data_IF_037308727897
#
_entry.id   IF_037308727897
#
_cell.length_a   1.000
_cell.length_b   1.000
_cell.length_c   1.000
_cell.angle_alpha   90.00
_cell.angle_beta   90.00
_cell.angle_gamma   90.00
#
_symmetry.space_group_name_H-M   'P 1'
#
loop_
_entity.id
_entity.type
_entity.pdbx_description
1 polymer ?
#
# COMPACT_ATOMS: atom_id res chain seq x y z
N UNK A 1 22.26 18.68 -5.62
CA UNK A 1 22.21 20.10 -5.48
C UNK A 1 21.21 20.76 -4.94
N UNK A 2 19.96 20.65 -5.10
CA UNK A 2 18.99 21.21 -4.00
C UNK A 2 18.56 21.06 -2.66
N UNK A 3 18.78 19.43 -2.60
CA UNK A 3 18.26 18.08 -1.33
C UNK A 3 19.73 18.18 -0.48
N UNK A 4 20.66 18.33 -1.14
CA UNK A 4 21.71 18.25 -0.55
C UNK A 4 22.82 18.68 -1.33
N UNK A 5 23.25 20.84 -0.69
CA UNK A 5 24.13 21.51 -1.99
C UNK A 5 25.37 20.46 -1.72
N UNK A 6 26.33 20.86 -2.78
CA UNK A 6 27.91 20.42 -2.64
C UNK A 6 28.48 21.40 -1.97
N UNK A 7 28.71 21.68 -0.53
CA UNK A 7 30.08 21.56 0.36
C UNK A 7 30.89 21.43 -0.38
N UNK A 8 32.51 21.83 0.97
CA UNK A 8 33.56 21.46 0.57
C UNK A 8 34.35 19.97 0.91
N UNK A 9 33.13 18.96 0.98
CA UNK A 9 32.72 17.27 1.44
C UNK A 9 33.59 16.87 0.19
N UNK A 10 33.76 16.01 0.15
CA UNK A 10 34.60 14.96 -0.54
C UNK A 10 32.46 14.26 -1.53
N UNK A 11 32.78 14.18 -2.29
CA UNK A 11 31.66 13.37 -3.61
C UNK A 11 32.32 12.38 -4.27
N UNK A 12 31.47 11.28 -4.21
CA UNK A 12 32.16 10.28 -5.25
C UNK A 12 31.21 10.10 -6.51
N UNK A 13 31.60 10.03 -7.45
CA UNK A 13 30.73 9.36 -8.46
C UNK A 13 30.47 8.19 -9.10
N UNK A 14 29.28 7.58 -9.21
CA UNK A 14 29.17 6.31 -9.83
C UNK A 14 28.01 6.83 -10.69
N UNK A 15 28.39 6.08 -12.10
CA UNK A 15 27.17 5.88 -13.20
C UNK A 15 26.96 7.28 -13.26
N UNK A 16 25.80 7.77 -13.33
CA UNK A 16 25.60 9.37 -13.40
C UNK A 16 24.75 10.22 -11.82
N UNK A 17 25.35 9.19 -10.82
CA UNK A 17 25.33 9.72 -9.81
C UNK A 17 26.28 10.18 -8.81
N UNK A 18 25.96 11.32 -7.85
CA UNK A 18 27.16 12.03 -7.17
C UNK A 18 26.46 11.59 -5.58
N UNK A 19 26.78 10.36 -5.08
CA UNK A 19 27.06 10.51 -3.37
C UNK A 19 27.61 11.71 -2.77
N UNK A 20 27.35 12.15 -1.39
CA UNK A 20 27.69 12.54 -0.90
C UNK A 20 27.24 12.42 0.56
N UNK A 21 28.06 13.14 1.89
CA UNK A 21 27.50 12.90 3.25
C UNK A 21 26.38 13.32 3.37
N UNK A 22 25.53 12.69 4.19
CA UNK A 22 24.17 13.00 4.69
C UNK A 22 23.26 13.08 3.35
N UNK A 23 23.45 12.39 2.15
CA UNK A 23 22.44 11.54 1.01
C UNK A 23 21.50 10.72 2.11
N UNK A 24 20.40 10.79 1.40
CA UNK A 24 19.44 9.70 1.96
C UNK A 24 19.64 8.61 0.76
N UNK A 25 19.89 7.23 0.79
CA UNK A 25 20.03 5.88 -0.10
C UNK A 25 18.62 5.25 0.05
N UNK A 26 18.74 4.17 -0.81
CA UNK A 26 17.94 3.27 -1.02
C UNK A 26 18.62 2.15 -0.85
N UNK A 27 18.01 1.06 -0.49
CA UNK A 27 19.10 -0.22 -0.93
C UNK A 27 17.95 -1.27 -1.84
N UNK A 28 18.99 -1.99 -2.66
CA UNK A 28 18.31 -2.06 -3.68
C UNK A 28 18.56 -3.83 -4.01
N UNK A 29 19.12 -5.04 -3.07
CA UNK A 29 19.10 -6.17 -3.13
C UNK A 29 19.38 -6.42 -1.63
N UNK A 30 18.34 -7.30 -1.05
CA UNK A 30 17.98 -8.50 -0.10
C UNK A 30 19.80 -8.52 0.32
N UNK A 31 20.91 -8.22 1.55
CA UNK A 31 21.61 -8.63 2.26
C UNK A 31 21.64 -9.48 3.55
N UNK A 32 21.36 -10.00 3.44
CA UNK A 32 21.25 -11.24 5.00
C UNK A 32 21.96 -11.28 5.83
N UNK A 33 23.65 -11.02 5.38
CA UNK A 33 24.89 -11.12 6.49
C UNK A 33 25.05 -9.69 7.08
N UNK A 34 24.74 -8.70 6.41
CA UNK A 34 24.76 -7.17 6.64
C UNK A 34 23.23 -6.82 7.57
N UNK A 35 22.05 -7.87 7.66
CA UNK A 35 20.83 -7.43 7.95
C UNK A 35 20.45 -5.91 7.34
N UNK A 36 20.83 -5.55 5.88
CA UNK A 36 19.92 -4.71 4.89
C UNK A 36 19.33 -5.61 4.19
N UNK A 37 17.98 -5.07 3.92
CA UNK A 37 17.01 -5.73 2.74
C UNK A 37 16.48 -4.76 1.79
N UNK A 38 16.29 -4.79 0.21
CA UNK A 38 15.99 -4.12 -0.86
C UNK A 38 13.89 -3.48 -0.46
N UNK A 39 14.43 -2.12 -0.20
CA UNK A 39 13.73 -1.21 0.08
C UNK A 39 14.13 0.02 1.50
N UNK A 40 15.38 -0.83 2.22
CA UNK A 40 15.52 -0.14 3.06
C UNK A 40 16.52 1.04 2.71
N UNK A 41 16.21 2.26 3.70
CA UNK A 41 16.23 3.89 3.41
C UNK A 41 17.60 3.88 4.40
N UNK A 42 18.71 4.27 4.16
CA UNK A 42 19.28 4.61 5.09
C UNK A 42 20.21 6.07 4.55
N UNK A 43 21.21 6.54 5.30
CA UNK A 43 22.07 7.76 5.35
C UNK A 43 23.37 7.70 5.47
N UNK A 44 24.23 8.15 4.46
CA UNK A 44 25.70 8.13 4.35
C UNK A 44 26.12 9.26 5.04
N UNK A 45 26.89 8.37 5.64
CA UNK A 45 27.39 9.06 7.08
C UNK A 45 29.01 9.66 6.95
N UNK A 46 29.76 8.72 5.92
CA UNK A 46 30.91 9.51 5.65
C UNK A 46 31.41 8.53 4.16
N UNK A 47 32.42 8.82 3.17
CA UNK A 47 33.31 8.79 2.24
C UNK A 47 34.82 9.02 2.07
N UNK A 48 34.73 7.59 2.50
CA UNK A 48 36.46 7.32 2.82
C UNK A 48 37.15 7.17 1.16
N UNK A 49 37.81 8.35 0.93
CA UNK A 49 38.98 7.86 -0.69
C UNK A 49 40.06 6.58 -0.59
N UNK A 50 40.19 5.91 -1.84
CA UNK A 50 40.58 4.95 -1.65
C UNK A 50 42.29 4.94 -1.31
N UNK A 51 42.57 6.12 -0.84
CA UNK A 51 44.12 6.60 -0.43
C UNK A 51 44.16 6.01 0.99
N UNK A 52 42.51 5.99 1.40
CA UNK A 52 42.77 6.00 3.87
C UNK A 52 42.29 4.78 3.68
N UNK A 53 41.98 3.45 2.55
CA UNK A 53 41.34 2.39 2.82
C UNK A 53 42.21 1.35 2.67
N UNK A 54 42.33 0.13 3.70
CA UNK A 54 43.28 -0.78 3.23
C UNK A 54 42.61 -2.03 2.26
N UNK A 55 41.20 -1.33 1.18
CA UNK A 55 41.13 -2.11 0.46
C UNK A 55 41.78 -1.40 -0.67
N UNK A 56 41.97 -0.37 -1.02
CA UNK A 56 42.83 0.78 -1.95
C UNK A 56 41.46 0.67 -2.82
N UNK A 57 40.54 1.34 -2.34
CA UNK A 57 39.16 1.44 -3.34
C UNK A 57 38.39 2.21 -2.34
N UNK A 58 37.69 3.10 -2.86
CA UNK A 58 36.75 4.56 -2.53
C UNK A 58 35.45 3.86 -1.59
N UNK A 59 34.91 3.87 -0.59
CA UNK A 59 34.58 3.25 0.75
C UNK A 59 33.53 3.85 0.92
N UNK A 60 32.18 3.75 0.80
CA UNK A 60 31.20 4.71 1.28
C UNK A 60 30.48 3.65 2.26
N UNK A 61 30.37 4.93 4.04
CA UNK A 61 30.05 4.18 5.05
C UNK A 61 28.37 4.85 5.17
N UNK A 62 27.47 4.49 5.71
CA UNK A 62 26.74 4.14 5.60
C UNK A 62 25.19 3.68 6.92
N UNK A 63 24.45 4.30 7.31
CA UNK A 63 23.20 4.07 8.05
C UNK A 63 22.22 3.25 8.00
N UNK A 64 21.83 2.03 7.97
CA UNK A 64 20.28 1.99 8.04
C UNK A 64 19.53 1.55 8.96
N UNK A 65 19.03 2.34 9.57
CA UNK A 65 18.34 2.26 10.95
C UNK A 65 19.55 1.89 12.19
N UNK A 66 20.21 2.72 12.30
CA UNK A 66 21.48 2.26 13.20
C UNK A 66 22.21 1.46 12.98
N UNK A 67 22.13 0.28 11.89
CA UNK A 67 23.09 -0.86 11.31
C UNK A 67 24.16 0.16 10.40
N UNK A 68 25.42 0.26 10.57
CA UNK A 68 26.15 0.66 10.44
C UNK A 68 27.11 -0.28 8.95
N UNK A 69 26.80 0.07 7.58
CA UNK A 69 27.01 -0.68 6.58
C UNK A 69 28.20 -0.63 5.87
N UNK A 70 29.25 -1.21 5.36
CA UNK A 70 30.11 -0.12 4.36
C UNK A 70 30.62 -0.81 3.12
N UNK A 71 29.94 -0.07 1.83
CA UNK A 71 30.44 -0.56 0.53
C UNK A 71 31.41 -0.27 0.09
N UNK A 72 32.86 -1.08 -0.19
CA UNK A 72 33.89 -1.00 -1.46
C UNK A 72 33.09 -0.24 -2.98
N UNK A 73 33.66 0.46 -3.45
CA UNK A 73 33.02 0.49 -5.00
C UNK A 73 32.69 -0.32 -5.59
N UNK A 74 32.82 -1.44 -5.69
CA UNK A 74 32.25 -2.53 -6.84
C UNK A 74 30.77 -3.11 -6.32
N UNK A 75 30.43 -2.61 -4.81
CA UNK A 75 29.44 -3.11 -4.31
C UNK A 75 27.76 -1.94 -4.65
N UNK A 76 28.59 -0.50 -4.59
CA UNK A 76 27.73 0.65 -4.68
C UNK A 76 26.84 0.65 -5.94
N UNK A 77 26.50 -0.56 -6.98
CA UNK A 77 25.10 -0.74 -7.41
C UNK A 77 24.09 -1.44 -6.68
N UNK A 78 24.12 -1.86 -5.27
CA UNK A 78 23.45 -2.19 -4.66
C UNK A 78 22.94 -1.16 -4.26
N UNK A 79 23.22 0.13 -4.22
CA UNK A 79 22.33 1.50 -3.28
C UNK A 79 21.76 2.20 -4.81
N UNK A 80 21.45 3.37 -4.32
CA UNK A 80 20.99 4.38 -5.14
C UNK A 80 20.50 5.53 -4.16
N UNK A 81 20.03 6.52 -4.84
CA UNK A 81 19.40 8.42 -3.99
C UNK A 81 18.34 7.74 -3.42
N UNK A 82 17.32 7.91 -2.50
CA UNK A 82 16.14 8.07 -2.35
C UNK A 82 15.64 8.86 -1.71
N UNK A 83 15.65 10.16 -2.68
CA UNK A 83 15.28 11.74 -2.39
C UNK A 83 14.13 11.61 -2.80
N UNK A 84 13.69 10.62 -3.79
CA UNK A 84 12.49 10.30 -5.24
C UNK A 84 12.38 8.48 -4.79
N UNK A 85 11.63 8.14 -5.01
CA UNK A 85 11.30 6.54 -4.99
C UNK A 85 9.52 6.20 -5.84
N UNK A 86 9.77 5.47 -6.58
CA UNK A 86 8.38 4.96 -7.37
C UNK A 86 7.81 4.45 -6.37
N UNK A 87 6.27 4.77 -6.28
CA UNK A 87 4.93 3.98 -5.69
C UNK A 87 5.43 2.55 -5.24
N UNK A 88 5.91 1.54 -6.32
CA UNK A 88 5.94 0.34 -6.16
C UNK A 88 7.19 0.42 -4.78
N UNK A 89 8.22 0.99 -5.43
CA UNK A 89 9.54 0.96 -4.45
C UNK A 89 9.27 1.36 -2.70
N UNK A 90 8.25 2.19 -2.86
CA UNK A 90 7.66 2.14 -1.54
C UNK A 90 6.61 1.61 -0.58
N UNK A 91 5.75 0.52 -1.09
CA UNK A 91 5.65 -1.13 -0.73
C UNK A 91 5.76 -1.24 0.51
N UNK A 92 5.11 -1.28 1.29
CA UNK A 92 5.17 -1.71 2.83
C UNK A 92 5.63 -0.24 3.59
N UNK A 93 6.02 0.40 3.10
CA UNK A 93 6.47 1.85 3.80
C UNK A 93 5.38 2.87 4.28
N UNK A 94 5.23 3.13 4.83
CA UNK A 94 4.52 4.55 5.31
C UNK A 94 5.04 5.89 5.91
N UNK A 95 4.83 6.91 5.35
CA UNK A 95 5.79 8.35 5.53
C UNK A 95 5.17 9.32 6.32
N UNK A 96 5.36 10.13 7.05
CA UNK A 96 4.19 11.15 7.81
C UNK A 96 3.94 11.76 6.90
N UNK A 97 4.77 12.91 5.94
CA UNK A 97 4.04 13.10 4.63
C UNK A 97 4.65 12.79 3.28
N UNK A 98 3.87 12.52 1.91
CA UNK A 98 3.96 12.10 0.74
C UNK A 98 3.70 13.39 -0.10
N UNK A 99 4.53 13.63 -0.67
CA UNK A 99 4.34 14.64 -2.22
C UNK A 99 4.50 13.70 -3.52
N UNK A 100 3.19 13.53 -4.01
CA UNK A 100 2.81 12.44 -5.20
C UNK A 100 2.45 13.67 -6.38
N UNK A 101 3.57 13.58 -7.63
CA UNK A 101 3.18 14.42 -8.76
C UNK A 101 2.40 13.20 -9.54
N UNK A 102 1.41 13.90 -9.85
CA UNK A 102 0.97 13.51 -11.27
C UNK A 102 0.92 13.93 -12.18
N UNK A 103 1.20 13.64 -13.50
CA UNK A 103 1.33 14.24 -14.89
C UNK A 103 0.93 13.27 -15.78
N UNK A 104 0.13 13.78 -16.85
CA UNK A 104 -0.42 12.96 -18.26
C UNK A 104 1.15 11.64 -18.63
N UNK A 105 2.56 12.66 -18.68
CA UNK A 105 3.57 11.71 -18.71
C UNK A 105 3.90 10.32 -18.42
N UNK A 106 3.16 10.41 -17.06
CA UNK A 106 2.87 8.81 -16.46
C UNK A 106 2.41 7.67 -16.99
N UNK A 107 1.32 8.17 -18.22
CA UNK A 107 0.68 7.39 -19.04
C UNK A 107 0.20 5.88 -18.86
N UNK A 108 0.49 4.90 -19.11
CA UNK A 108 0.30 3.52 -18.47
C UNK A 108 -0.05 3.15 -17.06
N UNK A 109 1.19 3.57 -16.60
CA UNK A 109 1.09 3.81 -14.71
C UNK A 109 -0.09 4.74 -14.10
N UNK A 110 -0.70 5.54 -14.95
CA UNK A 110 -1.97 6.00 -14.00
C UNK A 110 -3.35 5.23 -14.06
N UNK A 111 -3.38 4.52 -13.10
CA UNK A 111 -4.24 3.48 -12.68
C UNK A 111 -4.77 3.96 -11.15
N UNK A 112 -5.87 3.28 -11.02
CA UNK A 112 -6.79 3.15 -9.60
C UNK A 112 -5.68 2.94 -8.69
N UNK A 113 -5.47 1.38 -8.92
CA UNK A 113 -5.02 0.85 -7.50
C UNK A 113 -3.32 1.01 -7.26
N UNK A 114 -2.70 2.18 -8.25
CA UNK A 114 -1.21 2.69 -7.85
C UNK A 114 -1.69 4.11 -7.04
N UNK A 115 -3.15 4.51 -7.67
CA UNK A 115 -2.97 6.38 -6.91
C UNK A 115 -3.16 5.94 -5.21
N UNK A 116 -4.85 4.82 -5.42
CA UNK A 116 -4.63 4.03 -4.42
C UNK A 116 -3.76 3.71 -3.09
N UNK A 117 -2.85 3.25 -3.91
CA UNK A 117 -1.44 2.49 -3.05
C UNK A 117 -0.42 3.82 -2.79
N UNK A 118 -0.09 4.97 -3.61
CA UNK A 118 0.51 6.34 -3.09
C UNK A 118 -0.13 7.08 -2.07
N UNK A 119 -1.56 7.13 -2.26
CA UNK A 119 -2.44 7.99 -1.06
C UNK A 119 -2.10 6.94 0.59
N UNK A 120 -1.84 5.87 0.33
CA UNK A 120 -2.15 5.06 1.65
C UNK A 120 -0.33 5.10 1.82
N UNK A 121 0.36 5.42 1.45
CA UNK A 121 1.56 5.40 1.64
C UNK A 121 1.81 6.94 2.83
N UNK A 122 0.79 7.68 2.41
CA UNK A 122 1.25 9.22 3.56
C UNK A 122 0.23 8.66 4.86
N UNK A 123 0.72 8.72 6.08
CA UNK A 123 0.56 8.71 7.27
C UNK A 123 -0.23 10.15 8.27
N UNK A 124 0.27 11.25 7.88
CA UNK A 124 -0.60 12.50 7.97
C UNK A 124 -0.57 13.32 7.43
N UNK A 125 0.19 13.51 5.86
CA UNK A 125 -0.11 14.35 5.27
C UNK A 125 0.29 14.15 3.69
N UNK A 126 -0.96 14.44 2.73
CA UNK A 126 -0.69 14.26 1.01
C UNK A 126 -0.51 15.29 0.41
N UNK A 127 1.08 15.46 -0.10
CA UNK A 127 0.52 16.77 -0.93
C UNK A 127 0.57 16.31 -2.41
N UNK A 128 -0.60 16.58 -3.08
CA UNK A 128 -0.37 15.43 -4.59
C UNK A 128 -0.48 17.12 -5.36
N UNK A 129 0.66 16.87 -6.36
CA UNK A 129 1.13 17.56 -7.47
C UNK A 129 0.70 17.41 -8.75
N UNK A 130 0.22 18.28 -9.35
CA UNK A 130 0.02 18.27 -11.41
C UNK A 130 -1.23 18.42 -11.83
N UNK A 131 -1.25 17.71 -12.53
CA UNK A 131 -2.50 18.00 -13.40
C UNK A 131 -4.46 17.15 -13.10
N UNK A 132 -5.31 17.80 -13.08
CA UNK A 132 -6.09 17.04 -12.64
C UNK A 132 -7.17 16.69 -13.40
N UNK A 133 -6.74 16.43 -14.73
CA UNK A 133 -6.89 15.30 -15.52
C UNK A 133 -6.30 14.35 -15.63
N UNK A 134 -5.34 14.12 -15.14
CA UNK A 134 -4.23 13.25 -15.18
C UNK A 134 -4.97 12.10 -14.21
N UNK A 135 -5.22 12.74 -12.85
CA UNK A 135 -5.85 12.29 -11.45
C UNK A 135 -7.35 11.60 -11.90
N UNK A 136 -8.17 12.51 -12.70
CA UNK A 136 -9.39 11.88 -12.78
C UNK A 136 -9.19 10.66 -13.89
N UNK A 137 -8.45 10.98 -14.83
CA UNK A 137 -8.10 9.53 -15.72
C UNK A 137 -7.69 8.12 -14.55
N UNK A 138 -6.75 8.80 -13.87
CA UNK A 138 -6.16 7.18 -13.43
C UNK A 138 -7.13 6.72 -12.41
N UNK A 139 -8.22 7.80 -11.66
CA UNK A 139 -9.04 7.23 -11.07
C UNK A 139 -10.09 6.45 -11.80
N UNK A 140 -10.77 6.88 -13.12
CA UNK A 140 -11.63 5.94 -13.86
C UNK A 140 -10.52 4.29 -14.59
N UNK A 141 -9.24 4.63 -14.49
CA UNK A 141 -8.61 3.28 -15.15
C UNK A 141 -8.54 2.53 -14.05
N UNK A 142 -9.22 1.30 -13.72
CA UNK A 142 -9.12 -0.32 -13.11
C UNK A 142 -7.87 -0.93 -13.73
N UNK A 143 -6.81 -0.31 -14.28
CA UNK A 143 -5.96 -1.40 -14.67
C UNK A 143 -6.38 -2.13 -15.71
N UNK A 144 -5.43 -3.59 -16.19
CA UNK A 144 -6.05 -4.72 -16.93
C UNK A 144 -6.28 -5.79 -15.52
N UNK A 145 -6.97 -6.90 -15.74
CA UNK A 145 -7.51 -8.01 -15.18
C UNK A 145 -6.44 -8.48 -15.45
N UNK A 146 -6.01 -9.35 -14.13
CA UNK A 146 -5.29 -10.49 -14.04
C UNK A 146 -5.32 -11.92 -14.83
N UNK A 147 -5.03 -12.56 -15.83
CA UNK A 147 -5.45 -13.59 -16.03
C UNK A 147 -5.03 -14.35 -15.19
N UNK A 148 -5.91 -14.97 -13.84
CA UNK A 148 -5.79 -16.32 -13.04
C UNK A 148 -6.86 -17.65 -12.82
N UNK A 149 -6.40 -18.90 -12.98
CA UNK A 149 -7.79 -19.67 -12.91
C UNK A 149 -7.68 -20.19 -11.24
N UNK A 150 -7.39 -19.05 -10.19
CA UNK A 150 -7.48 -19.39 -8.75
C UNK A 150 -8.79 -20.07 -8.59
N UNK A 151 -9.78 -18.73 -8.88
CA UNK A 151 -10.93 -19.12 -8.34
C UNK A 151 -11.34 -19.66 -9.15
N UNK A 152 -11.50 -20.40 -10.32
CA UNK A 152 -12.06 -21.50 -10.79
C UNK A 152 -11.89 -22.98 -9.91
N UNK A 153 -10.48 -22.71 -9.77
CA UNK A 153 -9.90 -24.04 -9.00
C UNK A 153 -10.57 -24.14 -8.16
N UNK A 154 -11.00 -23.08 -7.14
CA UNK A 154 -11.27 -23.42 -5.50
C UNK A 154 -12.95 -23.87 -6.15
N UNK A 155 -13.60 -23.34 -7.06
CA UNK A 155 -15.06 -23.92 -7.08
C UNK A 155 -15.22 -24.91 -7.26
N UNK A 156 -14.43 -25.75 -8.48
CA UNK A 156 -14.23 -26.71 -8.43
C UNK A 156 -14.06 -28.13 -7.14
N UNK A 157 -13.71 -27.23 -6.71
CA UNK A 157 -12.80 -28.44 -5.49
C UNK A 157 -13.97 -28.21 -4.33
N UNK A 158 -14.48 -26.70 -3.67
CA UNK A 158 -15.66 -26.74 -3.59
C UNK A 158 -16.96 -27.33 -4.10
N UNK A 159 -16.71 -27.71 -5.08
CA UNK A 159 -18.41 -28.47 -5.08
C UNK A 159 -18.21 -29.66 -5.60
N UNK A 160 -17.02 -30.06 -5.44
CA UNK A 160 -16.51 -31.90 -5.04
C UNK A 160 -16.90 -31.68 -3.47
N UNK A 161 -15.94 -31.05 -2.69
CA UNK A 161 -16.18 -31.66 -1.30
C UNK A 161 -17.65 -31.61 -1.01
N UNK A 162 -18.56 -30.67 -1.28
CA UNK A 162 -19.97 -30.34 -1.27
C UNK A 162 -20.60 -31.73 -1.75
N UNK A 163 -21.04 -32.55 -3.35
CA UNK A 163 -20.74 -33.60 -3.37
C UNK A 163 -20.54 -34.63 -2.63
N UNK A 164 -19.47 -34.64 -2.14
CA UNK A 164 -18.44 -35.86 -1.07
C UNK A 164 -19.51 -36.04 0.13
N UNK A 165 -19.87 -34.56 0.32
CA UNK A 165 -20.38 -34.49 1.91
C UNK A 165 -22.30 -35.19 1.54
N UNK A 166 -22.68 -34.39 0.49
CA UNK A 166 -24.54 -35.37 0.11
C UNK A 166 -24.10 -36.26 -0.23
N UNK A 167 -23.13 -37.05 -0.65
CA UNK A 167 -23.07 -38.29 -0.84
C UNK A 167 -22.87 -39.61 0.54
N UNK A 168 -22.39 -38.83 1.36
CA UNK A 168 -22.06 -39.19 2.86
C UNK A 168 -23.39 -39.14 3.41
N UNK A 169 -24.31 -38.21 3.17
CA UNK A 169 -25.40 -38.09 4.22
C UNK A 169 -26.62 -39.21 3.49
N UNK A 170 -26.51 -39.41 1.81
CA UNK A 170 -27.78 -39.96 1.25
C UNK A 170 -26.94 -41.87 1.48
N UNK A 171 -25.70 -41.87 1.88
CA UNK A 171 -25.12 -43.13 2.37
C UNK A 171 -25.85 -43.46 3.61
N UNK A 172 -25.85 -42.75 4.72
CA UNK A 172 -25.98 -42.83 5.92
C UNK A 172 -27.95 -42.98 5.74
N UNK A 173 -28.56 -42.60 5.63
CA UNK A 173 -29.75 -42.90 5.99
C UNK A 173 -30.04 -44.15 4.89
N UNK A 174 -29.44 -44.55 3.98
CA UNK A 174 -29.81 -45.72 3.14
C UNK A 174 -29.42 -47.20 4.45
N UNK A 175 -28.95 -46.91 5.28
CA UNK A 175 -28.36 -48.04 6.56
C UNK A 175 -29.54 -48.16 7.84
N UNK A 176 -30.17 -46.99 8.20
CA UNK A 176 -31.06 -46.60 9.17
C UNK A 176 -32.67 -47.29 8.73
N UNK A 177 -33.04 -47.97 8.12
CA UNK A 177 -34.21 -48.68 7.75
C UNK A 177 -34.23 -49.94 7.60
N UNK A 178 -34.24 -50.98 8.26
CA UNK A 178 -34.91 -51.99 8.30
C UNK A 178 -35.84 -52.42 9.42
N UNK A 179 -37.32 -52.20 9.54
CA UNK A 179 -38.31 -53.09 10.16
C UNK A 179 -39.97 -52.79 9.49
N UNK A 180 -40.28 -52.63 8.10
CA UNK A 180 -41.85 -53.43 7.61
C UNK A 180 -42.84 -52.43 8.17
N UNK A 181 -43.38 -52.01 6.61
CA UNK A 181 -44.61 -52.77 6.47
C UNK A 181 -44.92 -52.07 5.03
N UNK A 182 -45.47 -53.52 4.05
CA UNK A 182 -45.66 -53.89 2.82
C UNK A 182 -47.28 -53.32 2.66
N UNK A 183 -47.12 -52.21 1.39
CA UNK A 183 -48.44 -52.44 0.52
C UNK A 183 -47.81 -52.07 -0.70
N UNK A 184 -48.49 -53.38 -1.72
CA UNK A 184 -47.81 -52.84 -3.05
C UNK A 184 -48.85 -52.25 -4.14
N UNK A 185 -48.27 -51.95 -5.01
CA UNK A 185 -48.27 -52.00 -6.79
C UNK A 185 -46.97 -51.31 -7.92
N UNK A 186 -46.60 -52.30 -8.28
CA UNK A 186 -45.98 -51.47 -9.68
C UNK A 186 -46.68 -51.00 -10.48
N UNK A 187 -46.50 -50.36 -11.92
CA UNK A 187 -45.25 -50.16 -12.63
C UNK A 187 -45.69 -48.50 -13.51
N UNK A 188 -44.97 -48.42 -14.43
CA UNK A 188 -44.22 -47.01 -14.47
C UNK A 188 -44.88 -46.01 -15.51
N UNK A 189 -44.52 -44.83 -15.45
CA UNK A 189 -44.04 -43.60 -16.76
C UNK A 189 -44.20 -42.33 -16.37
N UNK A 190 -43.29 -41.78 -17.40
CA UNK A 190 -43.05 -40.38 -17.67
C UNK A 190 -42.41 -39.43 -16.94
N UNK A 191 -40.73 -39.32 -17.06
CA UNK A 191 -40.39 -38.37 -17.58
C UNK A 191 -40.85 -37.22 -17.25
N UNK A 192 -40.13 -35.87 -16.52
CA UNK A 192 -40.34 -34.23 -16.37
C UNK A 192 -38.74 -33.99 -16.59
N UNK A 193 -38.63 -33.17 -17.47
CA UNK A 193 -37.71 -31.99 -17.94
C UNK A 193 -37.23 -30.76 -16.66
N UNK A 194 -35.80 -30.85 -17.31
CA UNK A 194 -35.40 -29.33 -16.21
C UNK A 194 -35.84 -28.25 -16.99
N UNK A 195 -36.62 -27.25 -15.73
CA UNK A 195 -36.48 -25.76 -15.80
C UNK A 195 -35.67 -24.70 -15.26
N UNK A 196 -34.53 -23.99 -15.95
CA UNK A 196 -33.67 -23.03 -16.06
C UNK A 196 -34.59 -22.13 -14.70
N UNK A 197 -33.51 -21.63 -13.63
CA UNK A 197 -33.97 -20.58 -12.77
C UNK A 197 -32.94 -19.78 -12.68
N UNK A 198 -33.49 -19.21 -13.37
CA UNK A 198 -32.37 -17.70 -13.69
C UNK A 198 -33.74 -16.35 -13.52
N UNK A 199 -33.58 -15.34 -12.71
CA UNK A 199 -34.17 -14.14 -12.53
C UNK A 199 -35.36 -14.36 -11.50
N UNK A 200 -34.93 -13.67 -10.08
CA UNK A 200 -35.20 -12.53 -9.33
C UNK A 200 -34.94 -12.45 -8.26
N UNK A 201 -33.50 -11.61 -7.79
CA UNK A 201 -33.03 -11.34 -6.41
C UNK A 201 -33.13 -9.72 -6.39
N UNK A 202 -34.24 -8.63 -6.64
CA UNK A 202 -33.50 -7.24 -6.55
C UNK A 202 -33.19 -7.33 -5.29
N UNK A 203 -32.23 -6.00 -5.25
CA UNK A 203 -31.87 -6.02 -3.72
C UNK A 203 -32.32 -4.41 -3.42
N UNK A 204 -33.18 -4.50 -2.63
CA UNK A 204 -33.77 -2.76 -2.17
C UNK A 204 -32.90 -3.22 -0.27
N UNK A 205 -32.11 -1.32 -0.29
CA UNK A 205 -31.52 -1.00 0.67
C UNK A 205 -31.88 -0.79 2.08
N UNK A 206 -31.59 -1.46 3.16
CA UNK A 206 -32.00 -1.24 4.55
C UNK A 206 -31.81 -2.51 5.41
N UNK A 207 -30.56 -2.94 5.74
CA UNK A 207 -29.68 -3.71 6.88
C UNK A 207 -28.65 -3.29 7.57
N UNK A 208 -29.38 -2.12 8.72
CA UNK A 208 -28.90 -1.67 9.88
C UNK A 208 -27.33 -2.57 10.17
N UNK A 209 -26.28 -1.97 10.40
CA UNK A 209 -24.97 -2.90 10.85
C UNK A 209 -25.13 -2.66 12.11
N UNK A 210 -25.06 -3.30 13.21
CA UNK A 210 -25.07 -3.42 14.20
C UNK A 210 -23.99 -3.87 14.60
N UNK A 211 -22.98 -3.44 15.17
CA UNK A 211 -21.59 -3.42 15.89
C UNK A 211 -21.36 -2.73 16.91
N UNK A 212 -21.80 -2.74 17.72
CA UNK A 212 -21.29 -2.43 19.60
C UNK A 212 -20.21 -2.71 19.40
N UNK A 213 -19.45 -2.11 20.14
CA UNK A 213 -17.88 -2.28 20.99
C UNK A 213 -17.81 -1.23 22.08
N UNK A 214 -17.50 -1.15 23.19
CA UNK A 214 -17.74 -0.37 24.45
C UNK A 214 -17.21 0.90 24.38
N UNK A 215 -17.73 1.92 24.26
CA UNK A 215 -17.45 3.09 24.98
C UNK A 215 -16.72 3.63 26.08
N UNK A 216 -15.06 3.41 25.86
CA UNK A 216 -14.61 3.98 27.86
C UNK A 216 -14.83 5.30 27.53
N UNK A 217 -15.71 5.65 29.00
CA UNK A 217 -16.23 6.56 29.43
C UNK A 217 -15.40 7.35 30.02
N UNK A 218 -13.92 7.95 29.74
CA UNK A 218 -13.52 9.40 31.02
C UNK A 218 -13.04 10.24 29.90
N UNK A 219 -13.05 11.73 30.29
CA UNK A 219 -12.36 13.03 29.46
C UNK A 219 -13.73 13.50 28.74
N UNK A 220 -14.04 14.29 29.18
CA UNK A 220 -14.81 15.74 28.73
C UNK A 220 -13.32 16.72 28.41
N UNK A 221 -13.77 17.22 26.94
CA UNK A 221 -13.34 18.51 26.66
C UNK A 221 -14.59 19.02 25.46
N UNK A 222 -14.78 19.95 25.69
CA UNK A 222 -16.03 21.07 25.13
C UNK A 222 -15.97 20.82 23.53
N UNK A 223 -16.51 20.65 22.55
CA UNK A 223 -17.18 20.10 21.52
C UNK A 223 -16.79 21.53 21.10
N UNK A 224 -15.85 21.70 20.04
CA UNK A 224 -15.66 22.90 18.69
C UNK A 224 -16.60 22.34 17.66
N UNK A 225 -16.92 23.22 17.21
CA UNK A 225 -17.93 23.35 15.96
C UNK A 225 -16.71 22.88 14.80
N UNK A 226 -17.08 21.92 14.29
CA UNK A 226 -15.98 21.25 12.83
C UNK A 226 -16.86 22.51 11.93
N UNK A 227 -16.33 23.66 11.35
CA UNK A 227 -16.42 24.61 10.43
C UNK A 227 -15.96 23.91 9.42
N UNK A 228 -16.34 23.71 8.58
CA UNK A 228 -16.05 23.66 6.80
C UNK A 228 -15.64 24.57 6.09
N UNK A 229 -14.66 24.95 6.31
CA UNK A 229 -14.14 26.23 5.75
C UNK A 229 -13.35 25.85 3.95
N UNK A 230 -14.15 26.20 2.76
CA UNK A 230 -13.83 25.53 1.42
C UNK A 230 -13.79 27.55 0.87
N UNK A 231 -12.31 27.14 0.62
CA UNK A 231 -12.06 28.44 -0.40
C UNK A 231 -12.55 28.69 -1.39
N UNK A 232 -13.30 29.75 -1.61
CA UNK A 232 -13.65 30.38 -2.95
C UNK A 232 -13.17 31.49 -3.00
N UNK A 233 -12.96 32.52 -4.09
CA UNK A 233 -12.88 33.30 -4.39
C UNK A 233 -13.33 34.72 -3.85
N UNK A 234 -14.38 34.60 -3.48
CA UNK A 234 -15.23 35.97 -2.79
C UNK A 234 -14.56 35.20 -1.41
N UNK A 235 -14.13 34.14 -0.48
CA UNK A 235 -13.50 34.53 0.87
C UNK A 235 -11.84 34.60 1.17
N UNK A 236 -11.03 34.26 0.41
CA UNK A 236 -9.54 34.10 0.18
C UNK A 236 -8.97 35.25 0.99
N UNK A 237 -9.39 35.98 1.12
CA UNK A 237 -9.15 37.70 1.69
C UNK A 237 -9.64 37.59 3.52
N UNK A 238 -10.41 36.48 3.91
CA UNK A 238 -10.89 36.80 5.19
C UNK A 238 -10.96 35.16 5.97
N UNK A 239 -10.48 34.03 5.26
CA UNK A 239 -10.07 33.45 5.82
C UNK A 239 -8.43 33.59 6.46
N UNK A 240 -8.32 33.42 7.61
CA UNK A 240 -6.67 33.54 8.20
C UNK A 240 -5.97 32.12 7.58
N UNK A 241 -4.66 32.47 7.18
CA UNK A 241 -3.53 32.16 6.36
C UNK A 241 -3.30 31.01 7.48
N UNK A 242 -3.22 31.27 8.69
CA UNK A 242 -2.90 30.64 10.09
C UNK A 242 -3.56 29.76 10.45
N UNK A 243 -5.23 29.53 9.98
CA UNK A 243 -6.49 28.33 10.29
C UNK A 243 -6.06 27.52 10.78
N UNK A 244 -5.42 26.78 12.15
CA UNK A 244 -5.72 25.68 12.59
C UNK A 244 -3.98 25.30 12.37
N UNK A 245 -3.24 26.39 12.93
CA UNK A 245 -1.89 26.52 13.18
C UNK A 245 -1.93 26.59 14.57
N UNK A 246 -1.60 25.99 15.81
CA UNK A 246 -1.39 26.57 17.20
C UNK A 246 -0.30 27.13 16.84
N UNK A 247 0.34 28.42 17.88
CA UNK A 247 1.17 29.23 18.70
C UNK A 247 2.19 27.73 19.20
N UNK A 248 1.83 26.64 19.48
CA UNK A 248 2.89 25.47 19.66
C UNK A 248 3.42 24.96 18.68
N UNK A 249 2.67 24.73 17.41
CA UNK A 249 2.96 24.11 16.03
C UNK A 249 4.06 25.12 15.38
N UNK A 250 3.74 26.19 15.50
CA UNK A 250 4.81 27.26 15.08
C UNK A 250 6.42 27.24 15.77
N UNK A 251 6.30 26.87 17.33
CA UNK A 251 7.24 26.96 18.19
C UNK A 251 8.06 25.50 17.50
N UNK A 252 7.40 24.60 17.24
CA UNK A 252 8.16 22.90 16.88
C UNK A 252 8.87 23.70 15.00
N UNK A 253 8.48 24.28 14.42
CA UNK A 253 8.82 24.26 13.33
C UNK A 253 10.74 25.45 13.01
N UNK A 254 10.43 26.36 14.07
CA UNK A 254 10.93 27.34 14.57
C UNK A 254 12.19 26.92 15.34
N UNK A 255 12.26 26.21 16.30
CA UNK A 255 13.19 26.08 17.47
C UNK A 255 13.24 24.62 17.95
N UNK A 256 13.56 23.79 16.42
CA UNK A 256 14.30 22.65 17.04
C UNK A 256 16.15 23.17 16.20
N UNK A 257 16.84 23.67 17.12
CA UNK A 257 18.28 23.54 16.36
C UNK A 257 18.97 22.93 17.48
#
# INVERSE_FOLDING_TARGET
DLLNPQEKANQFAFNDIFFRKNDKILHLVNDTELNVFNGDIGIITDLIPGKYTESKQDEIYMSFDGNEVIYPRNEWNKITLAYAMSIHKSQGSEFPVVILPITRQSGRMLQRNLIYTAITRAKSKLVMLGEIAAFDYAVHNEGAKRNTYLIQRFEQTYTQAVDKSVEKIVKNEATGASNQTKTKNNDPSETLENKDFSENINPSPDLVNTYSQPVDKSVNKPVQTEENYRLTEDNWSTIDPMIGLSEDDIAAFFNNN
#
